data_IF_024820374046
#
_entry.id   IF_024820374046
#
_cell.length_a   1.000
_cell.length_b   1.000
_cell.length_c   1.000
_cell.angle_alpha   90.00
_cell.angle_beta   90.00
_cell.angle_gamma   90.00
#
_symmetry.space_group_name_H-M   'P 1'
#
loop_
_entity.id
_entity.type
_entity.pdbx_description
1 polymer ?
#
# COMPACT_ATOMS: atom_id res chain seq x y z
N UNK A 1 -6.10 1.54 -5.33
CA UNK A 1 -5.11 2.26 -5.23
C UNK A 1 -3.87 1.53 -4.97
N UNK A 2 -2.52 2.34 -5.21
CA UNK A 2 -1.10 1.47 -5.37
C UNK A 2 -0.51 2.40 -4.16
N UNK A 3 -0.04 1.80 -2.69
CA UNK A 3 0.87 2.86 -2.07
C UNK A 3 1.94 2.42 -1.83
N UNK A 4 3.43 3.05 -2.07
CA UNK A 4 4.37 2.90 -1.29
C UNK A 4 4.88 3.40 -0.06
N UNK A 5 5.15 2.52 1.02
CA UNK A 5 5.85 2.82 2.49
C UNK A 5 7.17 2.38 2.43
N UNK A 6 8.12 3.02 2.72
CA UNK A 6 9.73 3.38 2.93
C UNK A 6 9.78 3.35 4.27
N UNK A 7 10.51 2.60 4.35
CA UNK A 7 10.93 1.95 6.10
C UNK A 7 12.50 2.40 6.20
N UNK A 8 12.97 2.75 4.70
CA UNK A 8 14.67 3.19 4.97
C UNK A 8 14.79 1.68 4.80
N UNK A 9 14.89 0.40 5.82
CA UNK A 9 16.10 -0.44 5.57
C UNK A 9 15.09 -1.43 4.40
N UNK A 10 13.41 -1.61 4.64
CA UNK A 10 12.68 -2.51 3.20
C UNK A 10 11.53 -1.26 2.72
N UNK A 11 11.29 -1.35 1.58
CA UNK A 11 9.67 -0.62 1.48
C UNK A 11 8.75 -2.01 0.46
N UNK A 12 7.60 -1.62 1.27
CA UNK A 12 6.28 -2.20 0.91
C UNK A 12 5.76 -1.47 -0.12
N UNK A 13 5.17 -2.33 -1.10
CA UNK A 13 4.04 -1.67 -2.40
C UNK A 13 3.03 -2.63 -1.85
N UNK A 14 1.60 -1.41 -1.52
CA UNK A 14 0.80 -2.02 -0.77
C UNK A 14 -0.16 -1.97 -1.75
N UNK A 15 -0.87 -2.85 -2.52
CA UNK A 15 -2.18 -3.00 -3.46
C UNK A 15 -3.47 -3.40 -3.11
N UNK A 16 -4.43 -2.16 -3.11
CA UNK A 16 -5.41 -2.28 -3.30
C UNK A 16 -6.63 -3.09 -3.49
N UNK A 17 -7.51 -4.07 -3.36
CA UNK A 17 -8.42 -4.72 -3.76
C UNK A 17 -8.81 -4.49 -5.09
N UNK A 18 -9.46 -3.14 -5.01
CA UNK A 18 -10.43 -2.66 -6.63
C UNK A 18 -9.16 -2.40 -7.63
N UNK A 19 -7.50 -3.03 -7.40
CA UNK A 19 -6.42 -2.89 -8.58
C UNK A 19 -6.86 -3.88 -8.88
N UNK A 20 -6.78 -3.50 -10.76
CA UNK A 20 -7.30 -4.39 -11.71
C UNK A 20 -6.31 -5.60 -11.25
N UNK A 21 -6.40 -6.92 -11.73
CA UNK A 21 -5.36 -7.95 -11.70
C UNK A 21 -4.62 -7.67 -12.48
N UNK A 22 -4.86 -7.67 -13.91
CA UNK A 22 -3.48 -7.39 -14.87
C UNK A 22 -2.78 -6.33 -14.51
N UNK A 23 -2.53 -5.68 -13.92
CA UNK A 23 -1.67 -4.88 -13.28
C UNK A 23 -0.93 -5.02 -12.09
N UNK A 24 -0.60 -6.46 -11.83
CA UNK A 24 -0.45 -7.06 -10.94
C UNK A 24 1.55 -7.20 -11.21
N UNK A 25 1.48 -7.48 -12.61
CA UNK A 25 3.28 -7.65 -12.97
C UNK A 25 3.57 -6.32 -13.06
N UNK A 26 2.83 -4.97 -12.69
CA UNK A 26 3.47 -3.67 -13.09
C UNK A 26 4.07 -3.48 -11.27
N UNK A 27 3.06 -4.03 -10.40
CA UNK A 27 3.44 -3.52 -8.92
C UNK A 27 5.12 -3.51 -8.52
N UNK A 28 5.89 -4.48 -8.98
CA UNK A 28 6.88 -5.20 -8.64
C UNK A 28 8.01 -3.89 -9.30
N UNK A 29 7.35 -3.81 -10.77
CA UNK A 29 8.48 -2.69 -11.82
C UNK A 29 7.78 -1.39 -10.90
N UNK A 30 6.72 -0.68 -9.85
CA UNK A 30 6.92 0.37 -9.44
C UNK A 30 7.55 0.37 -8.40
N UNK A 31 7.86 -0.33 -7.29
CA UNK A 31 8.43 -0.54 -6.35
C UNK A 31 10.56 -0.67 -7.13
N UNK A 32 10.47 -1.10 -7.96
CA UNK A 32 11.89 -1.20 -8.45
C UNK A 32 12.44 -0.23 -9.03
N UNK A 33 11.58 0.99 -9.76
CA UNK A 33 11.27 1.98 -10.25
C UNK A 33 11.52 3.13 -8.81
N UNK A 34 10.50 3.15 -8.17
CA UNK A 34 10.63 3.94 -6.72
C UNK A 34 12.29 3.91 -6.59
N UNK A 35 12.59 2.55 -5.62
CA UNK A 35 14.29 2.78 -5.32
C UNK A 35 15.19 3.22 -6.59
N UNK A 36 14.91 2.71 -7.71
CA UNK A 36 15.88 3.33 -8.68
C UNK A 36 16.02 4.87 -8.56
N UNK A 37 14.70 5.94 -8.12
CA UNK A 37 14.85 7.24 -8.30
C UNK A 37 14.82 7.67 -7.29
N UNK A 38 14.30 6.84 -5.86
CA UNK A 38 14.82 7.33 -4.38
C UNK A 38 16.55 6.95 -4.19
N UNK A 39 17.07 6.31 -4.75
CA UNK A 39 18.37 6.15 -4.69
C UNK A 39 19.53 7.40 -5.11
N UNK A 40 18.68 8.13 -6.04
CA UNK A 40 19.36 9.48 -6.15
C UNK A 40 19.09 10.67 -5.12
N UNK A 41 18.57 10.63 -4.33
CA UNK A 41 18.05 11.59 -3.91
C UNK A 41 18.65 11.48 -1.82
N UNK A 42 18.51 10.39 -1.27
CA UNK A 42 19.20 9.80 0.08
C UNK A 42 19.01 8.58 0.23
N UNK A 43 19.75 7.37 0.34
CA UNK A 43 19.56 6.24 1.70
C UNK A 43 19.10 5.10 1.17
N UNK A 44 18.77 4.69 -0.12
CA UNK A 44 18.22 3.07 -0.08
C UNK A 44 19.30 2.72 -1.27
N UNK A 45 19.90 1.58 -0.72
CA UNK A 45 20.47 0.71 -0.95
C UNK A 45 20.06 -0.16 -2.85
N UNK A 46 20.41 -0.74 -3.68
CA UNK A 46 19.97 -1.34 -4.92
C UNK A 46 19.53 -2.56 -4.03
N UNK A 47 20.02 -3.40 -3.57
CA UNK A 47 19.19 -4.56 -2.74
C UNK A 47 18.45 -4.39 -1.67
N UNK A 48 17.81 -3.14 -1.39
CA UNK A 48 16.76 -2.74 -0.49
C UNK A 48 15.65 -4.11 -0.77
N UNK A 49 15.02 -4.64 0.52
CA UNK A 49 14.13 -5.75 0.03
C UNK A 49 12.55 -4.95 -0.10
N UNK A 50 12.04 -5.45 -1.57
CA UNK A 50 10.54 -4.94 -1.47
C UNK A 50 9.45 -5.67 -1.22
N UNK A 51 8.82 -5.53 -0.70
CA UNK A 51 7.69 -6.55 -0.09
C UNK A 51 6.53 -6.16 -0.94
N UNK A 52 5.38 -6.82 -1.57
CA UNK A 52 4.36 -6.78 -2.23
C UNK A 52 3.18 -7.28 -0.84
N UNK A 53 2.09 -6.10 -0.39
CA UNK A 53 1.13 -6.32 0.39
C UNK A 53 0.34 -5.96 -0.40
N UNK A 54 -0.96 -7.10 0.37
CA UNK A 54 -2.50 -6.64 -0.47
C UNK A 54 -3.19 -6.26 0.57
N UNK A 55 -4.15 -5.25 0.05
CA UNK A 55 -5.50 -5.09 1.13
C UNK A 55 -5.88 -6.31 1.58
N UNK A 56 -6.41 -5.89 2.77
CA UNK A 56 -7.22 -7.10 3.44
C UNK A 56 -6.34 -8.77 4.32
N UNK A 57 -4.59 -8.34 3.56
CA UNK A 57 -4.01 -9.32 4.04
C UNK A 57 -2.66 -8.93 4.19
N UNK A 58 -2.84 -7.78 4.87
CA UNK A 58 -1.44 -7.16 5.53
C UNK A 58 -1.11 -7.86 6.72
N UNK A 59 0.97 -8.31 6.16
CA UNK A 59 1.32 -8.96 7.45
C UNK A 59 1.42 -8.26 8.75
N UNK A 60 1.87 -8.87 9.91
CA UNK A 60 2.26 -8.13 11.14
C UNK A 60 3.14 -7.36 10.86
N UNK A 61 4.94 -7.82 10.32
CA UNK A 61 5.74 -6.92 10.04
C UNK A 61 5.41 -5.38 8.93
N UNK A 62 4.26 -5.78 8.25
CA UNK A 62 3.98 -4.29 7.49
C UNK A 62 3.03 -3.70 8.95
N UNK A 63 1.87 -3.71 9.56
CA UNK A 63 1.02 -3.44 10.24
C UNK A 63 2.05 -2.77 11.70
N UNK A 64 2.79 -3.47 11.38
CA UNK A 64 3.75 -2.43 12.47
C UNK A 64 3.95 -1.58 12.76
N UNK A 65 4.23 -0.82 11.80
CA UNK A 65 4.56 0.87 11.15
C UNK A 65 3.00 1.88 11.18
N UNK A 66 1.95 1.43 11.94
CA UNK A 66 0.64 1.94 12.24
C UNK A 66 0.17 1.87 13.07
N UNK A 67 -0.37 2.77 14.00
CA UNK A 67 -1.98 2.49 14.77
C UNK A 67 -2.59 1.55 13.42
N UNK A 68 -2.81 0.37 13.80
CA UNK A 68 -3.52 -0.48 12.56
C UNK A 68 -4.69 -0.91 13.34
N UNK A 69 -5.93 -0.39 12.56
CA UNK A 69 -7.18 -0.98 12.90
C UNK A 69 -7.80 -1.67 11.81
N UNK A 70 -7.93 -3.01 12.15
CA UNK A 70 -8.42 -4.40 11.49
C UNK A 70 -9.68 -4.45 10.66
N UNK A 71 -10.50 -3.44 11.54
CA UNK A 71 -11.94 -3.37 10.95
C UNK A 71 -12.34 -2.66 9.33
N UNK A 72 -10.77 -1.79 9.25
CA UNK A 72 -11.03 -1.13 8.08
C UNK A 72 -11.13 -2.13 6.71
N UNK A 73 -10.16 -2.77 6.81
CA UNK A 73 -9.49 -4.09 6.17
C UNK A 73 -11.19 -4.75 5.26
N UNK A 74 -12.21 -4.88 6.28
CA UNK A 74 -13.57 -5.58 5.57
C UNK A 74 -13.95 -4.11 4.46
N UNK A 75 -13.72 -3.08 4.79
CA UNK A 75 -14.61 -2.20 4.29
C UNK A 75 -14.61 -1.99 2.62
N UNK A 76 -15.90 -2.34 1.45
CA UNK A 76 -16.11 -1.72 0.38
C UNK A 76 -15.80 -0.94 -0.42
N UNK A 77 -15.03 -0.65 -1.08
CA UNK A 77 -14.90 0.20 -2.52
C UNK A 77 -13.18 0.63 -2.15
N UNK A 78 -12.98 1.61 -2.58
CA UNK A 78 -11.16 2.17 -2.98
C UNK A 78 -11.57 3.52 -1.84
N UNK A 79 -10.54 3.71 -1.64
CA UNK A 79 -10.23 5.07 -1.12
C UNK A 79 -10.86 5.89 -0.60
N UNK A 80 -10.56 6.64 -2.40
CA UNK A 80 -12.18 7.48 -2.51
C UNK A 80 -12.99 7.50 -1.94
N UNK A 81 -13.68 6.08 -2.68
CA UNK A 81 -15.37 5.54 -2.02
C UNK A 81 -15.56 5.83 -0.75
N UNK A 82 -14.39 4.58 0.11
CA UNK A 82 -15.02 5.13 1.45
C UNK A 82 -14.26 6.20 2.30
N UNK A 83 -13.77 7.52 1.78
CA UNK A 83 -13.71 8.74 2.26
C UNK A 83 -14.45 9.38 2.24
N UNK A 84 -15.22 9.43 0.76
CA UNK A 84 -16.42 9.69 0.19
C UNK A 84 -17.66 9.39 1.29
N UNK A 85 -18.42 8.30 1.44
CA UNK A 85 -19.30 7.47 1.99
C UNK A 85 -19.03 8.05 3.56
N UNK A 86 -18.11 8.69 4.54
CA UNK A 86 -17.99 8.72 5.63
C UNK A 86 -17.97 10.60 5.59
N UNK A 87 -17.78 11.41 4.85
CA UNK A 87 -17.77 12.42 5.02
C UNK A 87 -19.36 12.71 4.40
N UNK A 88 -19.98 11.75 3.50
CA UNK A 88 -21.59 11.80 3.24
C UNK A 88 -22.78 10.90 3.86
N UNK A 89 -22.03 10.68 5.79
CA UNK A 89 -22.63 10.26 6.27
C UNK A 89 -23.76 8.84 5.83
N UNK A 90 -23.40 8.36 5.06
CA UNK A 90 -24.33 7.16 3.62
C UNK A 90 -24.06 5.63 4.40
N UNK A 91 -23.06 5.43 5.32
CA UNK A 91 -22.09 4.40 6.17
C UNK A 91 -22.84 4.28 7.52
N UNK A 92 -23.85 4.92 8.02
CA UNK A 92 -24.24 4.71 9.06
C UNK A 92 -25.77 3.47 8.95
N UNK A 93 -25.54 2.66 9.83
CA UNK A 93 -27.22 1.45 9.96
C UNK A 93 -27.98 3.16 10.59
#
# INVERSE_FOLDING_TARGET
DIFILDCHTEIFVWVGQQVDPKKKPQVLAIGEKFLKHDFLLENLASETPIYIVTEGNEPPFFTRFFTWDSSKSAMHGNSYQRKLAVLTNKGKP
#
